data_IF_203782986921
#
_entry.id   IF_203782986921
#
_cell.length_a   1.000
_cell.length_b   1.000
_cell.length_c   1.000
_cell.angle_alpha   90.00
_cell.angle_beta   90.00
_cell.angle_gamma   90.00
#
_symmetry.space_group_name_H-M   'P 1'
#
loop_
_entity.id
_entity.type
_entity.pdbx_description
1 polymer ?
#
# COMPACT_ATOMS: atom_id res chain seq x y z
N UNK A 1 2.64 -23.43 -19.54
CA UNK A 1 2.40 -23.98 -18.35
C UNK A 1 3.45 -23.40 -17.93
N UNK A 2 3.07 -22.02 -16.46
CA UNK A 2 3.74 -21.37 -15.86
C UNK A 2 4.24 -22.10 -14.73
N UNK A 3 5.69 -21.27 -14.43
CA UNK A 3 6.40 -21.71 -13.15
C UNK A 3 5.51 -21.70 -11.76
N UNK A 4 4.53 -20.78 -11.77
CA UNK A 4 3.19 -20.71 -10.69
C UNK A 4 2.39 -21.74 -10.62
N UNK A 5 2.44 -22.71 -11.38
CA UNK A 5 1.14 -23.62 -11.17
C UNK A 5 1.81 -25.03 -9.96
N UNK A 6 0.95 -24.64 -9.12
CA UNK A 6 1.20 -25.78 -7.22
C UNK A 6 1.24 -27.08 -8.04
N UNK A 7 -0.16 -27.63 -8.67
CA UNK A 7 -0.45 -28.84 -9.07
C UNK A 7 0.99 -29.63 -9.98
N UNK A 8 1.19 -28.37 -10.83
CA UNK A 8 2.96 -29.30 -11.64
C UNK A 8 3.68 -28.87 -10.76
N UNK A 9 4.49 -28.30 -10.42
CA UNK A 9 5.80 -28.14 -9.28
C UNK A 9 5.72 -29.16 -8.23
N UNK A 10 4.81 -29.76 -7.51
CA UNK A 10 4.75 -30.50 -6.60
C UNK A 10 5.08 -30.27 -5.18
N UNK A 11 5.04 -28.47 -5.38
CA UNK A 11 5.19 -28.44 -3.64
C UNK A 11 4.36 -27.28 -3.48
N UNK A 12 4.31 -26.78 -2.39
CA UNK A 12 2.92 -26.48 -1.61
C UNK A 12 3.61 -24.72 -1.48
N UNK A 13 3.68 -23.90 -2.65
CA UNK A 13 4.18 -23.05 -2.45
C UNK A 13 3.23 -21.79 -2.06
N UNK A 14 3.65 -21.02 -1.60
CA UNK A 14 2.70 -19.73 -1.27
C UNK A 14 2.76 -18.31 -2.18
N UNK A 15 3.97 -18.44 -2.97
CA UNK A 15 4.75 -17.18 -3.58
C UNK A 15 3.96 -16.80 -4.87
N UNK A 16 3.39 -17.27 -5.62
CA UNK A 16 2.09 -17.12 -6.45
C UNK A 16 1.34 -15.54 -6.05
N UNK A 17 0.96 -15.80 -4.69
CA UNK A 17 -0.01 -14.73 -4.84
C UNK A 17 0.68 -13.73 -4.09
N UNK A 18 1.69 -13.72 -3.57
CA UNK A 18 2.41 -12.71 -3.04
C UNK A 18 3.10 -12.14 -3.87
N UNK A 19 3.48 -12.45 -5.15
CA UNK A 19 4.60 -11.71 -6.34
C UNK A 19 3.47 -11.05 -7.44
N UNK A 20 1.70 -11.36 -7.18
CA UNK A 20 0.64 -11.18 -7.95
C UNK A 20 0.38 -9.61 -7.33
N UNK A 21 -0.12 -9.73 -5.74
CA UNK A 21 -0.37 -8.91 -4.50
C UNK A 21 0.37 -7.76 -4.78
N UNK A 22 1.76 -7.40 -4.78
CA UNK A 22 1.90 -5.95 -5.33
C UNK A 22 1.36 -5.12 -6.63
N UNK A 23 1.28 -5.87 -7.46
CA UNK A 23 0.61 -5.02 -8.76
C UNK A 23 -1.15 -4.92 -8.20
N UNK A 24 -1.75 -5.62 -7.69
CA UNK A 24 -2.66 -5.01 -7.46
C UNK A 24 -3.13 -3.98 -6.45
N UNK A 25 -2.20 -3.81 -5.50
CA UNK A 25 -2.01 -3.04 -4.84
C UNK A 25 -1.02 -1.48 -5.46
N UNK A 26 -0.94 -1.37 -6.16
CA UNK A 26 -0.87 -0.31 -7.09
C UNK A 26 -1.62 -0.31 -7.50
N UNK A 27 -2.88 -0.78 -8.18
CA UNK A 27 -4.40 -0.05 -8.57
C UNK A 27 -5.10 0.16 -7.19
N UNK A 28 -5.20 -0.59 -5.92
CA UNK A 28 -6.14 -0.68 -5.23
C UNK A 28 -5.50 0.55 -4.12
N UNK A 29 -4.43 0.98 -3.73
CA UNK A 29 -3.92 2.34 -3.34
C UNK A 29 -4.64 3.19 -3.35
N UNK A 30 -4.33 4.14 -4.70
CA UNK A 30 -4.81 4.79 -5.11
C UNK A 30 -6.16 5.11 -5.54
N UNK A 31 -6.85 3.63 -5.51
CA UNK A 31 -8.55 3.67 -5.91
C UNK A 31 -9.12 4.08 -4.72
N UNK A 32 -8.93 4.25 -3.21
CA UNK A 32 -9.39 3.96 -1.94
C UNK A 32 -8.62 5.54 -1.41
N UNK A 33 -7.32 6.14 -1.86
CA UNK A 33 -7.19 7.60 -1.61
C UNK A 33 -7.86 8.75 -2.39
N UNK A 34 -7.85 8.19 -3.83
CA UNK A 34 -8.40 9.35 -5.15
C UNK A 34 -9.12 10.35 -4.73
N UNK A 35 -10.17 9.73 -3.71
CA UNK A 35 -11.49 10.47 -2.90
C UNK A 35 -11.37 11.31 -1.76
N UNK A 36 -10.34 11.20 -0.90
CA UNK A 36 -10.02 11.45 0.17
C UNK A 36 -9.93 12.90 0.77
N UNK A 37 -9.32 13.38 -0.21
CA UNK A 37 -9.02 14.83 -0.47
C UNK A 37 -9.50 15.54 -2.03
N UNK A 38 -9.11 15.36 -3.22
CA UNK A 38 -9.65 15.75 -3.99
C UNK A 38 -11.30 15.49 -4.90
N UNK A 39 -11.47 15.07 -3.76
CA UNK A 39 -13.28 15.03 -3.71
C UNK A 39 -14.37 16.17 -3.05
N UNK A 40 -13.12 16.04 -1.95
CA UNK A 40 -13.91 17.45 -0.86
C UNK A 40 -13.25 18.86 -1.18
N UNK A 41 -12.38 19.01 -2.16
CA UNK A 41 -11.71 19.96 -2.77
C UNK A 41 -12.66 20.49 -4.04
N UNK A 42 -13.22 19.39 -4.75
CA UNK A 42 -14.36 19.45 -5.63
C UNK A 42 -15.46 19.80 -5.28
N UNK A 43 -15.74 19.24 -4.12
CA UNK A 43 -17.47 19.62 -3.52
C UNK A 43 -17.07 20.90 -2.91
N UNK A 44 -16.37 21.47 -2.34
CA UNK A 44 -15.74 22.75 -1.44
C UNK A 44 -16.34 22.20 -0.13
N UNK A 45 -16.29 20.86 0.41
CA UNK A 45 -16.32 20.25 1.87
C UNK A 45 -15.51 20.95 2.45
N UNK A 46 -14.10 20.91 1.51
CA UNK A 46 -12.58 20.80 1.87
C UNK A 46 -12.66 22.37 2.99
N UNK A 47 -13.63 23.19 2.07
CA UNK A 47 -13.29 24.72 3.22
C UNK A 47 -13.85 24.69 4.53
N UNK A 48 -15.46 24.04 4.52
CA UNK A 48 -16.06 23.74 5.96
C UNK A 48 -15.39 22.94 6.69
N UNK A 49 -14.11 22.08 6.15
CA UNK A 49 -13.50 20.97 7.61
C UNK A 49 -12.52 22.25 7.70
N UNK A 50 -12.16 23.24 6.92
CA UNK A 50 -10.60 24.34 7.67
C UNK A 50 -11.32 24.96 8.53
N UNK A 51 -12.42 25.16 8.52
CA UNK A 51 -13.44 26.38 9.67
C UNK A 51 -13.72 25.43 11.01
N UNK A 52 -13.49 24.45 11.01
CA UNK A 52 -13.04 23.86 12.69
C UNK A 52 -11.52 24.54 13.35
N UNK A 53 -11.62 24.33 14.47
CA UNK A 53 -10.25 24.02 15.29
C UNK A 53 -9.38 22.65 15.40
N UNK A 54 -9.07 22.44 13.86
CA UNK A 54 -8.12 21.12 14.07
C UNK A 54 -6.64 21.46 12.57
N UNK A 55 -5.67 20.69 13.00
CA UNK A 55 -5.05 21.00 12.43
C UNK A 55 -4.71 20.11 11.24
N UNK A 56 -4.39 20.62 10.20
CA UNK A 56 -4.13 20.11 8.97
C UNK A 56 -3.25 19.31 8.91
N UNK A 57 -2.43 18.65 9.80
CA UNK A 57 -1.93 17.19 9.74
C UNK A 57 -2.38 16.21 10.60
N UNK A 58 -3.07 16.24 11.58
CA UNK A 58 -3.84 15.43 11.51
C UNK A 58 -5.03 15.11 11.09
N UNK A 59 -5.66 15.91 10.41
CA UNK A 59 -6.82 15.65 9.19
C UNK A 59 -5.96 14.74 8.37
N UNK A 60 -4.86 15.18 7.43
CA UNK A 60 -4.07 13.92 6.81
C UNK A 60 -3.83 12.74 7.14
N UNK A 61 -2.86 12.56 8.36
CA UNK A 61 -2.64 11.77 8.91
C UNK A 61 -4.26 10.54 9.33
N UNK A 62 -5.52 11.00 9.85
CA UNK A 62 -6.44 10.49 10.00
C UNK A 62 -6.71 10.26 8.71
N UNK A 63 -7.18 10.37 7.90
CA UNK A 63 -7.38 9.71 6.02
C UNK A 63 -6.49 9.14 5.95
N UNK A 64 -5.09 9.35 6.04
CA UNK A 64 -3.96 7.97 6.08
C UNK A 64 -4.44 6.92 6.63
N UNK A 65 -4.51 6.92 7.97
CA UNK A 65 -4.88 5.96 8.80
C UNK A 65 -6.08 4.88 8.53
N UNK A 66 -6.95 5.68 7.78
CA UNK A 66 -7.96 5.24 7.36
C UNK A 66 -8.80 4.48 5.64
N UNK A 67 -7.44 4.78 5.04
CA UNK A 67 -7.10 4.04 3.47
C UNK A 67 -6.47 3.34 3.88
N UNK A 68 -5.08 3.19 5.17
CA UNK A 68 -4.05 2.10 5.48
C UNK A 68 -5.01 1.15 6.23
N UNK A 69 -5.86 0.98 6.83
CA UNK A 69 -6.30 0.85 7.91
C UNK A 69 -7.25 -0.61 6.96
N UNK A 70 -7.81 0.06 5.51
CA UNK A 70 -9.19 -0.63 4.71
C UNK A 70 -7.97 -1.71 3.86
N UNK A 71 -7.07 -0.91 3.43
CA UNK A 71 -6.14 -1.67 2.85
C UNK A 71 -5.61 -3.43 3.82
N UNK A 72 -5.13 -2.83 4.67
CA UNK A 72 -4.69 -3.86 5.63
C UNK A 72 -5.84 -4.96 6.05
N UNK A 73 -6.74 -4.93 6.47
CA UNK A 73 -7.90 -5.32 6.22
C UNK A 73 -8.18 -6.26 4.81
N UNK A 74 -7.76 -5.31 3.83
CA UNK A 74 -8.26 -6.54 1.93
C UNK A 74 -7.18 -7.17 1.95
N UNK A 75 -5.93 -7.18 2.80
CA UNK A 75 -4.72 -8.23 2.80
C UNK A 75 -4.99 -9.54 3.86
N UNK A 76 -5.67 -9.07 4.53
CA UNK A 76 -6.40 -10.35 5.85
C UNK A 76 -6.26 -11.70 5.08
N UNK A 77 -7.24 -11.84 3.78
CA UNK A 77 -7.76 -13.18 2.93
C UNK A 77 -6.19 -13.71 2.44
N UNK A 78 -5.38 -13.09 2.13
CA UNK A 78 -4.12 -13.87 1.75
C UNK A 78 -3.50 -15.13 3.48
N UNK A 79 -3.92 -14.32 4.62
CA UNK A 79 -3.65 -15.41 5.84
C UNK A 79 -4.80 -16.64 5.71
N UNK A 80 -5.20 -16.53 4.80
CA UNK A 80 -6.44 -17.36 4.87
C UNK A 80 -6.14 -18.80 3.68
N UNK A 81 -5.60 -18.14 2.59
CA UNK A 81 -4.43 -18.74 1.86
C UNK A 81 -3.66 -19.75 2.11
N UNK A 82 -3.07 -18.97 3.01
CA UNK A 82 -1.72 -20.05 3.57
C UNK A 82 -2.24 -21.12 4.63
N UNK A 83 -3.33 -20.93 5.26
CA UNK A 83 -3.81 -22.04 5.77
C UNK A 83 -4.16 -22.96 5.09
N UNK A 84 -4.81 -22.55 3.85
CA UNK A 84 -5.30 -23.92 3.49
C UNK A 84 -4.36 -24.62 3.10
N UNK A 85 -3.07 -24.03 2.12
CA UNK A 85 -1.85 -24.31 1.67
C UNK A 85 -1.24 -25.21 2.62
N UNK A 86 -1.43 -24.89 4.12
CA UNK A 86 -0.90 -25.85 5.16
C UNK A 86 -1.17 -27.12 5.19
N UNK A 87 -2.76 -26.94 5.18
CA UNK A 87 -3.78 -28.28 5.55
C UNK A 87 -3.32 -29.09 4.25
N UNK A 88 -3.07 -28.47 2.97
CA UNK A 88 -3.22 -29.84 1.65
C UNK A 88 -1.99 -30.51 1.42
N UNK A 89 -0.61 -29.66 2.02
CA UNK A 89 0.58 -29.92 2.04
C UNK A 89 0.88 -31.16 2.60
N UNK A 90 1.67 -32.01 1.75
CA UNK A 90 2.26 -33.82 2.22
C UNK A 90 3.54 -33.56 2.34
N UNK A 91 4.36 -34.07 3.77
CA UNK A 91 3.34 -33.72 4.91
C UNK A 91 2.48 -32.67 5.36
N UNK A 92 1.44 -32.92 6.22
CA UNK A 92 0.87 -31.69 6.65
C UNK A 92 1.77 -30.74 7.42
N UNK A 93 1.94 -28.90 7.23
CA UNK A 93 2.67 -27.95 7.90
C UNK A 93 4.20 -28.31 7.18
N UNK A 94 4.24 -28.63 6.01
CA UNK A 94 5.57 -28.56 5.35
C UNK A 94 5.11 -27.42 4.45
N UNK A 95 5.01 -25.80 4.60
CA UNK A 95 4.91 -24.70 4.32
C UNK A 95 5.75 -23.76 5.10
N UNK A 96 6.49 -23.00 4.37
CA UNK A 96 7.87 -22.01 4.68
C UNK A 96 7.16 -21.01 5.45
N UNK A 97 6.45 -20.95 6.99
CA UNK A 97 5.92 -20.02 7.53
C UNK A 97 7.03 -18.20 7.56
N UNK A 98 8.33 -18.88 7.58
CA UNK A 98 8.90 -17.70 7.50
C UNK A 98 8.82 -16.14 6.19
N UNK A 99 8.91 -17.23 4.90
CA UNK A 99 8.42 -16.43 3.98
C UNK A 99 7.45 -15.49 3.80
N UNK A 100 6.17 -16.73 4.50
CA UNK A 100 4.94 -16.25 4.15
C UNK A 100 4.45 -14.71 5.41
N UNK A 101 5.37 -14.73 6.77
CA UNK A 101 5.48 -14.02 7.57
C UNK A 101 5.91 -13.14 7.05
N UNK A 102 7.84 -12.98 6.04
CA UNK A 102 8.40 -11.88 5.66
C UNK A 102 7.21 -11.17 4.57
N UNK A 103 6.41 -11.92 3.85
CA UNK A 103 5.71 -11.62 2.50
C UNK A 103 4.86 -10.48 2.83
N UNK A 104 3.64 -11.21 3.97
CA UNK A 104 2.80 -10.52 4.48
C UNK A 104 3.44 -9.08 5.21
N UNK A 105 4.32 -9.07 5.88
CA UNK A 105 5.09 -7.53 6.52
C UNK A 105 4.96 -6.76 6.12
N UNK A 106 6.50 -7.76 4.24
CA UNK A 106 6.35 -6.45 3.58
C UNK A 106 5.39 -5.63 2.40
N UNK A 107 4.27 -6.92 2.37
CA UNK A 107 2.75 -6.35 2.20
C UNK A 107 1.90 -4.97 2.96
N UNK A 108 1.99 -5.04 3.93
CA UNK A 108 1.55 -4.31 5.21
C UNK A 108 2.43 -3.02 5.12
N UNK A 109 3.66 -3.23 5.09
CA UNK A 109 4.87 -2.15 4.20
C UNK A 109 4.78 -1.27 3.33
N UNK A 110 4.36 -1.89 2.07
CA UNK A 110 4.39 -1.49 0.75
C UNK A 110 3.17 -0.93 0.62
N UNK A 111 1.60 -1.04 1.15
CA UNK A 111 0.65 -0.62 1.14
C UNK A 111 0.54 0.64 1.80
N UNK A 112 0.93 0.32 2.87
CA UNK A 112 1.36 1.70 3.48
C UNK A 112 1.99 3.14 2.86
N UNK A 113 3.07 2.48 2.38
CA UNK A 113 3.76 3.36 1.13
C UNK A 113 2.87 4.13 0.12
N UNK A 114 2.27 3.32 -0.48
CA UNK A 114 1.35 3.20 -1.56
C UNK A 114 0.47 4.20 -1.24
N UNK A 115 -0.39 3.85 -0.08
CA UNK A 115 -1.81 4.40 0.70
C UNK A 115 -1.07 6.40 0.34
N UNK A 116 0.22 6.33 0.94
CA UNK A 116 0.74 7.58 1.62
C UNK A 116 0.75 8.72 -0.19
N UNK A 117 1.42 7.66 -1.12
CA UNK A 117 1.63 8.37 -2.66
C UNK A 117 0.45 8.77 -3.15
N UNK A 118 -0.71 7.46 -2.88
CA UNK A 118 -1.90 8.11 -3.33
C UNK A 118 -2.50 9.39 -2.84
N UNK A 119 -2.56 9.10 -1.29
CA UNK A 119 -3.05 10.40 -0.55
C UNK A 119 -2.39 12.01 -1.25
N UNK A 120 -0.70 11.32 -1.31
CA UNK A 120 0.09 12.76 -2.25
C UNK A 120 -0.87 13.19 -3.69
N UNK A 121 -1.11 12.43 -4.33
CA UNK A 121 -1.56 12.11 -5.64
C UNK A 121 -2.76 13.21 -5.43
N UNK A 122 -3.37 13.07 -4.52
CA UNK A 122 -4.64 13.47 -3.95
C UNK A 122 -4.96 14.64 -3.87
N UNK A 123 -3.87 15.41 -3.30
CA UNK A 123 -3.50 16.60 -2.67
C UNK A 123 -3.30 17.41 -3.71
N UNK A 124 -2.83 17.35 -4.64
CA UNK A 124 -2.33 18.08 -6.06
C UNK A 124 -3.87 18.70 -6.84
N UNK A 125 -4.74 17.45 -7.01
CA UNK A 125 -5.20 17.67 -7.96
C UNK A 125 -6.85 17.78 -7.49
N UNK A 126 -7.83 18.64 -7.94
CA UNK A 126 -9.41 18.27 -7.85
C UNK A 126 -10.33 17.39 -8.22
N UNK A 127 -9.58 16.89 -9.25
CA UNK A 127 -10.46 15.83 -10.10
C UNK A 127 -9.71 14.31 -9.47
N UNK A 128 -10.83 13.10 -9.03
CA UNK A 128 -10.76 12.52 -9.01
C UNK A 128 -9.80 11.23 -9.80
N UNK A 129 -10.62 11.71 -11.26
CA UNK A 129 -9.55 10.63 -11.94
C UNK A 129 -8.35 11.14 -12.43
N UNK A 130 -7.61 11.82 -12.05
CA UNK A 130 -6.56 12.56 -12.32
C UNK A 130 -5.93 12.16 -11.24
N UNK A 131 -6.75 12.16 -9.57
CA UNK A 131 -5.64 11.96 -8.54
C UNK A 131 -5.56 10.06 -8.64
N UNK A 132 -6.18 9.23 -9.12
CA UNK A 132 -5.94 8.25 -9.42
C UNK A 132 -4.99 8.04 -10.45
N UNK A 133 -4.92 8.18 -11.33
CA UNK A 133 -3.77 8.20 -12.60
C UNK A 133 -2.27 8.66 -11.65
N UNK A 134 -2.80 10.12 -11.29
CA UNK A 134 -1.17 10.34 -10.68
C UNK A 134 -0.62 8.93 -9.86
N UNK A 135 -1.59 9.34 -8.90
CA UNK A 135 -1.30 8.30 -7.75
C UNK A 135 -0.49 6.92 -8.30
N UNK A 136 -1.25 6.09 -9.39
CA UNK A 136 -0.85 4.70 -9.75
C UNK A 136 0.25 4.79 -10.83
N UNK A 137 0.31 5.90 -11.08
CA UNK A 137 2.03 5.94 -12.20
C UNK A 137 3.02 5.84 -10.97
N UNK A 138 2.60 6.94 -9.93
CA UNK A 138 3.84 6.85 -9.20
C UNK A 138 4.48 6.22 -8.27
N UNK A 139 2.91 5.38 -7.70
CA UNK A 139 2.85 4.00 -7.57
C UNK A 139 3.88 2.67 -8.14
N UNK A 140 3.34 2.70 -9.33
CA UNK A 140 4.12 1.43 -10.36
C UNK A 140 5.65 2.32 -10.37
N UNK A 141 6.07 3.51 -10.67
CA UNK A 141 7.66 4.08 -11.23
C UNK A 141 8.10 3.83 -9.60
N UNK A 142 7.82 4.28 -8.55
CA UNK A 142 8.39 3.95 -7.43
C UNK A 142 8.64 2.48 -7.00
N UNK A 143 7.80 1.62 -7.34
CA UNK A 143 7.73 -0.36 -7.34
C UNK A 143 8.86 -0.01 -8.11
N UNK A 144 8.89 0.13 -8.87
CA UNK A 144 10.45 -0.40 -10.46
C UNK A 144 10.90 0.09 -9.91
N UNK A 145 11.46 0.88 -9.51
CA UNK A 145 13.00 1.88 -9.46
C UNK A 145 13.61 1.38 -8.26
N UNK A 146 12.35 1.20 -7.16
CA UNK A 146 13.57 0.87 -5.82
C UNK A 146 12.68 0.19 -4.68
N UNK A 147 11.22 -0.24 -4.76
CA UNK A 147 10.18 -0.99 -4.21
C UNK A 147 10.74 -2.27 -4.03
N UNK A 148 10.70 -2.62 -5.29
CA UNK A 148 10.76 -4.50 -5.76
C UNK A 148 11.22 -5.09 -5.27
N UNK A 149 13.26 -4.54 -5.62
CA UNK A 149 14.03 -5.77 -4.08
C UNK A 149 13.89 -5.67 -2.89
N UNK A 150 13.56 -4.75 -2.40
CA UNK A 150 13.40 -4.52 -0.88
C UNK A 150 12.11 -5.26 -0.40
N UNK A 151 11.13 -5.75 -1.31
CA UNK A 151 9.92 -6.13 -0.80
C UNK A 151 10.12 -7.58 -1.18
N UNK A 152 10.97 -8.27 -2.44
CA UNK A 152 11.52 -9.44 -2.48
C UNK A 152 12.42 -10.14 -1.42
N UNK A 153 13.17 -9.50 -1.08
CA UNK A 153 13.81 -8.99 0.15
C UNK A 153 12.79 -9.79 1.42
N UNK A 154 12.52 -8.88 1.92
CA UNK A 154 11.64 -9.65 3.17
C UNK A 154 10.42 -10.75 2.77
N UNK A 155 9.85 -10.92 0.91
CA UNK A 155 9.38 -11.79 0.93
C UNK A 155 9.86 -13.63 1.12
N UNK A 156 11.43 -13.17 1.48
CA UNK A 156 12.26 -14.29 1.44
C UNK A 156 12.20 -14.69 3.29
N UNK A 157 11.92 -13.61 3.77
CA UNK A 157 11.89 -13.83 5.65
C UNK A 157 12.77 -13.18 6.72
N UNK A 158 13.45 -12.58 5.32
CA UNK A 158 14.39 -11.73 5.85
C UNK A 158 14.14 -10.25 6.06
N UNK A 159 13.80 -9.57 7.32
CA UNK A 159 13.58 -8.53 7.65
C UNK A 159 14.57 -7.55 7.79
N UNK A 160 15.24 -7.12 6.81
CA UNK A 160 16.61 -5.99 7.11
C UNK A 160 15.75 -4.77 7.45
N UNK A 161 16.44 -4.65 8.97
CA UNK A 161 15.68 -3.40 9.43
C UNK A 161 15.85 -1.74 7.90
N UNK A 162 17.03 -2.17 7.39
CA UNK A 162 17.28 -1.17 6.02
C UNK A 162 16.15 -1.00 5.17
N UNK A 163 15.69 -2.27 4.91
CA UNK A 163 13.86 -1.99 4.42
C UNK A 163 13.13 -1.43 4.78
N UNK A 164 12.78 -2.08 6.00
CA UNK A 164 11.57 -1.59 6.83
C UNK A 164 11.21 0.14 7.21
N UNK A 165 13.03 0.75 7.38
CA UNK A 165 13.35 1.99 7.09
C UNK A 165 13.31 2.99 5.83
N UNK A 166 13.72 2.51 4.75
CA UNK A 166 13.57 2.60 3.46
C UNK A 166 11.65 3.21 2.92
N UNK A 167 11.03 1.91 3.92
CA UNK A 167 9.20 1.84 3.65
C UNK A 167 8.97 3.22 4.44
N UNK A 168 9.49 3.30 5.55
CA UNK A 168 8.98 4.11 6.20
C UNK A 168 9.46 5.69 6.27
N UNK A 169 10.36 6.08 5.49
CA UNK A 169 11.05 7.06 5.11
C UNK A 169 10.16 7.88 3.95
N UNK A 170 10.08 7.22 3.15
CA UNK A 170 8.89 7.32 1.99
C UNK A 170 7.63 7.77 2.32
N UNK A 171 7.42 7.18 3.41
CA UNK A 171 5.82 7.00 3.75
C UNK A 171 6.04 8.67 4.59
N UNK A 172 6.86 8.70 5.47
CA UNK A 172 6.57 9.93 6.26
C UNK A 172 7.40 11.12 4.95
N UNK A 173 7.88 11.10 3.91
CA UNK A 173 8.17 12.27 3.07
C UNK A 173 7.16 12.57 2.11
N UNK A 174 6.08 11.44 1.76
CA UNK A 174 5.23 11.87 1.27
C UNK A 174 3.87 12.47 1.82
N UNK A 175 3.64 12.38 3.11
CA UNK A 175 2.71 12.73 4.00
C UNK A 175 2.85 13.95 4.22
N UNK A 176 4.25 14.00 4.60
CA UNK A 176 4.64 15.61 5.09
C UNK A 176 4.45 16.40 3.67
N UNK A 177 4.56 15.73 2.23
CA UNK A 177 4.69 16.80 1.03
C UNK A 177 3.26 17.07 1.06
N UNK A 178 2.07 16.15 1.43
CA UNK A 178 0.94 16.28 1.38
C UNK A 178 0.73 17.37 2.01
N UNK A 179 1.05 17.35 3.42
CA UNK A 179 0.36 18.42 4.47
C UNK A 179 1.28 20.17 3.39
N UNK A 180 2.45 20.11 3.65
CA UNK A 180 3.07 20.91 2.78
C UNK A 180 2.13 22.13 1.58
N UNK A 181 1.87 20.59 0.91
CA UNK A 181 0.88 21.08 -0.44
C UNK A 181 -0.13 21.66 -0.23
N UNK A 182 -1.49 21.01 0.82
CA UNK A 182 -3.16 21.78 0.92
C UNK A 182 -2.23 22.99 2.15
N UNK A 183 -1.27 22.98 2.63
CA UNK A 183 -0.95 24.22 3.22
C UNK A 183 -0.89 25.73 2.10
N UNK A 184 0.02 25.03 1.07
CA UNK A 184 -0.03 26.31 0.17
C UNK A 184 -0.87 26.68 -0.41
N UNK A 185 -1.97 25.39 -0.72
CA UNK A 185 -2.93 25.73 -1.51
C UNK A 185 -3.68 26.46 -0.65
N UNK A 186 -3.74 26.51 0.10
CA UNK A 186 -5.01 27.04 0.94
C UNK A 186 -4.62 28.59 1.30
N UNK A 187 -2.86 29.42 1.47
CA UNK A 187 -2.83 30.13 1.57
C UNK A 187 -3.00 31.48 0.21
N UNK A 188 -3.28 30.83 -0.72
CA UNK A 188 -3.54 31.28 -1.95
C UNK A 188 -5.37 31.42 -2.05
#
# INVERSE_FOLDING_TARGET
PGEWNIITSGYAQVDGLFHISPWLLILLCPALTMRLIAEERQTGTWDLLRTLPISLSRVVLCKYAAAWTLTAIALLPCSVHYFLVYYIAEPIGNVDGGAFAGSMVGLLFLSATFTSIGLLASSFTKSQIVSFILGAISCFALYWITLQDHYLSMARGVLDLRDVLLFVSITILSLSLSIFVLDRIDKK
#
